data_IF_066806430951
#
_entry.id   IF_066806430951
#
_cell.length_a   1.000
_cell.length_b   1.000
_cell.length_c   1.000
_cell.angle_alpha   90.00
_cell.angle_beta   90.00
_cell.angle_gamma   90.00
#
_symmetry.space_group_name_H-M   'P 1'
#
loop_
_entity.id
_entity.type
_entity.pdbx_description
1 polymer ?
#
# COMPACT_ATOMS: atom_id res chain seq x y z
N UNK A 1 25.85 -32.00 5.43
CA UNK A 1 25.90 -33.51 5.63
C UNK A 1 24.48 -33.56 6.55
N UNK A 2 24.06 -32.42 7.25
CA UNK A 2 22.47 -33.03 8.10
C UNK A 2 21.34 -33.07 6.96
N UNK A 3 21.16 -31.93 5.84
CA UNK A 3 20.33 -31.73 5.02
C UNK A 3 19.92 -33.42 3.93
N UNK A 4 21.34 -33.72 3.80
CA UNK A 4 21.52 -35.05 2.79
C UNK A 4 21.10 -36.39 3.33
N UNK A 5 21.29 -36.08 4.82
CA UNK A 5 20.39 -37.23 5.84
C UNK A 5 19.22 -37.44 5.71
N UNK A 6 18.39 -35.97 6.24
CA UNK A 6 17.24 -35.82 6.57
C UNK A 6 16.00 -35.94 4.68
N UNK A 7 17.26 -35.65 3.73
CA UNK A 7 16.43 -36.55 2.42
C UNK A 7 16.40 -37.81 2.42
N UNK A 8 17.59 -38.11 2.89
CA UNK A 8 17.68 -39.96 2.75
C UNK A 8 16.32 -40.34 3.49
N UNK A 9 16.45 -40.38 4.63
CA UNK A 9 15.59 -40.52 5.82
C UNK A 9 13.56 -40.44 5.26
N UNK A 10 13.57 -39.01 4.57
CA UNK A 10 12.65 -39.10 3.91
C UNK A 10 12.31 -39.48 2.58
N UNK A 11 13.05 -40.25 1.92
CA UNK A 11 12.72 -41.14 0.73
C UNK A 11 12.91 -42.04 0.97
N UNK A 12 13.79 -42.53 2.18
CA UNK A 12 13.24 -44.10 2.40
C UNK A 12 11.15 -44.32 3.14
N UNK A 13 11.23 -43.65 4.03
CA UNK A 13 9.61 -43.68 4.49
C UNK A 13 8.80 -43.28 3.39
N UNK A 14 9.05 -42.21 2.26
CA UNK A 14 8.09 -42.56 1.15
C UNK A 14 8.39 -43.98 0.01
N UNK A 15 9.24 -44.91 0.01
CA UNK A 15 9.74 -46.08 -0.67
C UNK A 15 8.48 -46.99 0.21
N UNK A 16 8.59 -46.85 1.80
CA UNK A 16 7.82 -47.82 2.25
C UNK A 16 6.47 -47.88 2.29
N UNK A 17 6.01 -46.56 2.24
CA UNK A 17 4.26 -46.24 2.06
C UNK A 17 3.85 -47.01 1.25
N UNK A 18 2.51 -47.34 1.33
CA UNK A 18 1.86 -48.22 0.36
C UNK A 18 1.72 -47.06 -1.23
N UNK A 19 0.30 -47.77 -1.92
CA UNK A 19 0.49 -46.83 -3.13
C UNK A 19 -0.30 -46.12 -2.46
N UNK A 20 -1.97 -46.29 -1.71
CA UNK A 20 -2.64 -45.73 -0.90
C UNK A 20 -2.36 -44.53 -0.61
N UNK A 21 -1.31 -45.25 0.83
CA UNK A 21 -0.53 -43.67 1.52
C UNK A 21 -0.30 -42.52 0.57
N UNK A 22 0.51 -43.24 -0.48
CA UNK A 22 1.31 -42.29 -1.48
C UNK A 22 0.22 -41.08 -1.78
N UNK A 23 -0.79 -41.55 -2.31
CA UNK A 23 -2.01 -40.58 -2.77
C UNK A 23 -2.42 -39.77 -1.96
N UNK A 24 -3.24 -40.12 -0.83
CA UNK A 24 -3.41 -39.54 0.23
C UNK A 24 -2.49 -38.14 0.66
N UNK A 25 -1.05 -38.64 0.80
CA UNK A 25 -0.14 -37.74 1.39
C UNK A 25 -0.02 -36.67 0.15
N UNK A 26 -0.08 -37.32 -1.49
CA UNK A 26 0.09 -36.11 -2.09
C UNK A 26 -1.34 -35.43 -2.73
N UNK A 27 -2.23 -35.90 -2.05
CA UNK A 27 -3.51 -35.09 -2.11
C UNK A 27 -3.80 -34.03 -1.23
N UNK A 28 -3.13 -34.20 -0.18
CA UNK A 28 -2.85 -33.36 1.23
C UNK A 28 -1.96 -32.58 0.79
N UNK A 29 -0.99 -32.71 0.14
CA UNK A 29 0.21 -31.75 0.17
C UNK A 29 -0.29 -30.46 -0.70
N UNK A 30 -0.98 -30.99 -2.17
CA UNK A 30 -1.83 -30.42 -3.48
C UNK A 30 -3.00 -29.37 -2.30
N UNK A 31 -3.84 -30.02 -1.27
CA UNK A 31 -4.91 -29.37 -0.75
C UNK A 31 -3.81 -27.76 0.09
N UNK A 32 -3.15 -28.01 1.31
CA UNK A 32 -2.00 -27.40 1.82
C UNK A 32 -1.40 -26.35 0.68
N UNK A 33 -0.73 -26.84 -0.17
CA UNK A 33 -0.51 -25.87 -1.18
C UNK A 33 -1.02 -24.50 -1.98
N UNK A 34 -2.64 -25.30 -2.44
CA UNK A 34 -3.64 -24.25 -2.34
C UNK A 34 -4.16 -23.53 -1.45
N UNK A 35 -4.64 -23.76 0.12
CA UNK A 35 -4.48 -22.97 0.90
C UNK A 35 -3.18 -21.68 1.34
N UNK A 36 -2.28 -22.46 0.69
CA UNK A 36 -1.25 -21.18 1.13
C UNK A 36 -1.04 -20.30 0.45
N UNK A 37 -1.15 -20.59 -0.89
CA UNK A 37 -1.00 -19.82 -1.98
C UNK A 37 -1.88 -18.98 -1.87
N UNK A 38 -3.69 -19.50 -1.70
CA UNK A 38 -4.67 -18.55 -1.21
C UNK A 38 -4.83 -17.47 -0.38
N UNK A 39 -3.81 -17.51 0.98
CA UNK A 39 -3.22 -17.04 2.11
C UNK A 39 -2.19 -15.82 1.98
N UNK A 40 -1.64 -16.34 1.15
CA UNK A 40 -0.69 -15.57 0.27
C UNK A 40 -1.20 -13.89 -0.53
N UNK A 41 -2.16 -15.02 -1.22
CA UNK A 41 -2.48 -13.73 -1.97
C UNK A 41 -3.42 -12.97 -1.59
N UNK A 42 -4.17 -13.16 -0.44
CA UNK A 42 -5.18 -12.31 0.88
C UNK A 42 -4.53 -11.58 1.04
N UNK A 43 -3.26 -11.91 1.73
CA UNK A 43 -2.62 -10.97 2.49
C UNK A 43 -1.81 -9.98 1.64
N UNK A 44 -1.41 -10.24 0.63
CA UNK A 44 -0.99 -9.35 -0.24
C UNK A 44 -1.98 -8.42 -1.04
N UNK A 45 -3.17 -8.81 -1.11
CA UNK A 45 -4.02 -7.83 -1.50
C UNK A 45 -4.92 -7.14 -0.74
N UNK A 46 -4.78 -7.82 0.65
CA UNK A 46 -5.26 -6.63 2.35
C UNK A 46 -4.12 -5.37 2.04
N UNK A 47 -3.17 -5.67 2.25
CA UNK A 47 -1.90 -5.23 2.59
C UNK A 47 -1.74 -3.63 1.09
N UNK A 48 -1.85 -3.99 -0.03
CA UNK A 48 -2.02 -3.22 -1.19
C UNK A 48 -2.93 -2.32 -0.39
N UNK A 49 -4.34 -2.71 -0.63
CA UNK A 49 -5.44 -1.99 -0.25
C UNK A 49 -5.59 -1.08 1.04
N UNK A 50 -5.01 -1.65 1.70
CA UNK A 50 -4.74 -0.40 2.65
C UNK A 50 -3.65 0.56 2.59
N UNK A 51 -2.55 -0.16 2.11
CA UNK A 51 -1.42 1.03 1.56
C UNK A 51 -2.02 1.74 0.53
N UNK A 52 -2.64 1.86 -0.53
CA UNK A 52 -3.77 2.58 -1.35
C UNK A 52 -4.13 3.53 -0.60
N UNK A 53 -5.64 3.02 0.14
CA UNK A 53 -6.32 3.66 1.26
C UNK A 53 -5.52 4.82 1.99
N UNK A 54 -4.07 4.53 2.42
CA UNK A 54 -3.62 5.18 3.33
C UNK A 54 -3.08 6.71 2.91
N UNK A 55 -2.63 6.62 1.45
CA UNK A 55 -2.02 6.91 0.15
C UNK A 55 -2.90 8.07 0.09
N UNK A 56 -3.94 7.39 -0.89
CA UNK A 56 -5.23 8.51 -1.10
C UNK A 56 -5.58 9.36 -0.14
N UNK A 57 -5.80 8.98 1.34
CA UNK A 57 -6.26 9.42 2.33
C UNK A 57 -5.28 11.04 2.40
N UNK A 58 -3.60 11.08 2.65
CA UNK A 58 -2.68 11.21 3.11
C UNK A 58 -2.82 12.63 1.62
N UNK A 59 -3.25 11.81 0.24
CA UNK A 59 -2.89 12.88 -0.82
C UNK A 59 -4.33 13.89 -0.62
N UNK A 60 -5.28 12.97 -0.50
CA UNK A 60 -7.18 13.77 -0.43
C UNK A 60 -6.52 15.05 0.88
N UNK A 61 -5.84 14.62 2.00
CA UNK A 61 -6.30 15.50 3.05
C UNK A 61 -5.20 16.99 2.07
N UNK A 62 -3.89 16.81 1.70
CA UNK A 62 -3.03 17.82 1.01
C UNK A 62 -3.61 18.77 -0.13
N UNK A 63 -4.53 17.39 -0.93
CA UNK A 63 -5.18 18.42 -1.70
C UNK A 63 -5.91 19.49 -1.34
N UNK A 64 -7.24 18.45 -0.29
CA UNK A 64 -8.06 19.70 0.55
C UNK A 64 -7.46 20.94 0.77
N UNK A 65 -6.20 21.18 1.73
CA UNK A 65 -5.29 22.01 2.26
C UNK A 65 -5.38 22.83 1.45
N UNK A 66 -4.81 22.00 0.57
CA UNK A 66 -4.26 23.35 -0.54
C UNK A 66 -5.34 24.00 -1.17
N UNK A 67 -6.33 23.44 -1.49
CA UNK A 67 -7.84 24.35 -1.99
C UNK A 67 -7.57 25.35 -0.92
N UNK A 68 -8.39 25.08 0.35
CA UNK A 68 -8.64 25.69 1.39
C UNK A 68 -7.60 27.14 1.30
N UNK A 69 -6.08 26.65 1.65
CA UNK A 69 -5.38 27.55 1.44
C UNK A 69 -5.61 28.73 0.12
N UNK A 70 -5.68 28.28 -0.80
CA UNK A 70 -6.15 28.79 -1.96
C UNK A 70 -7.44 29.83 -2.18
N UNK A 71 -8.62 29.49 -1.55
CA UNK A 71 -9.80 30.05 -1.22
C UNK A 71 -9.35 31.54 -0.33
N UNK A 72 -8.94 31.02 0.63
CA UNK A 72 -8.14 31.81 1.63
C UNK A 72 -7.52 33.26 0.96
N UNK A 73 -6.32 32.39 -0.11
CA UNK A 73 -5.62 33.68 -0.74
C UNK A 73 -6.80 34.23 -1.17
N UNK A 74 -7.35 33.86 -2.28
CA UNK A 74 -8.28 34.70 -3.13
C UNK A 74 -9.04 35.66 -2.52
N UNK A 75 -9.71 35.62 -1.31
CA UNK A 75 -11.09 36.30 -0.40
C UNK A 75 -9.64 37.63 0.34
N UNK A 76 -8.52 37.21 0.83
CA UNK A 76 -7.24 38.03 1.31
C UNK A 76 -6.99 39.21 0.18
N UNK A 77 -6.80 38.49 -1.11
CA UNK A 77 -5.93 39.51 -2.01
C UNK A 77 -7.81 40.99 -2.65
N UNK A 78 -8.93 40.13 -2.50
CA UNK A 78 -9.95 40.53 -2.27
C UNK A 78 -9.96 42.03 -1.47
N UNK A 79 -9.47 41.58 -0.36
CA UNK A 79 -9.16 42.80 0.46
C UNK A 79 -8.52 43.70 0.34
N UNK A 80 -7.19 43.67 -0.71
CA UNK A 80 -6.26 44.02 -0.58
C UNK A 80 -4.85 44.14 0.34
N UNK A 81 -5.10 43.13 0.29
CA UNK A 81 -3.97 42.50 1.88
C UNK A 81 -2.81 42.05 1.01
N UNK A 82 -2.05 42.97 1.49
CA UNK A 82 -0.37 42.80 0.65
C UNK A 82 0.10 41.18 0.32
N UNK A 83 0.69 40.74 -0.72
CA UNK A 83 1.14 39.19 -1.01
C UNK A 83 2.11 38.83 0.07
N UNK A 84 3.20 39.17 0.83
CA UNK A 84 4.13 39.10 1.69
C UNK A 84 3.09 38.11 2.71
N UNK A 85 2.46 39.08 3.42
CA UNK A 85 1.03 38.69 4.45
C UNK A 85 0.44 37.61 4.06
N UNK A 86 -0.06 37.20 2.90
CA UNK A 86 -0.54 36.47 2.30
C UNK A 86 0.17 35.34 2.28
N UNK A 87 1.31 35.25 2.21
CA UNK A 87 2.02 34.40 1.98
C UNK A 87 2.21 33.25 3.25
N UNK A 88 2.53 34.67 4.15
CA UNK A 88 2.79 33.89 5.88
C UNK A 88 1.40 33.46 6.16
N UNK A 89 0.26 33.96 5.90
CA UNK A 89 -0.83 33.13 6.37
C UNK A 89 -1.41 31.54 6.03
N UNK A 90 -1.08 31.77 4.49
CA UNK A 90 -1.54 30.72 3.94
C UNK A 90 -0.68 29.43 3.30
N UNK A 91 0.64 29.80 3.72
CA UNK A 91 1.74 29.09 3.35
C UNK A 91 1.47 28.97 1.98
N UNK A 92 1.55 29.58 0.95
CA UNK A 92 1.57 29.88 -0.02
C UNK A 92 2.60 30.56 -0.73
N UNK A 93 2.92 29.91 -1.90
CA UNK A 93 4.38 30.76 -2.55
C UNK A 93 4.02 32.00 -2.88
N UNK A 94 4.76 33.14 -2.70
CA UNK A 94 4.52 34.52 -3.95
C UNK A 94 3.69 34.03 -5.02
N UNK A 95 4.95 33.33 -6.32
CA UNK A 95 4.14 32.96 -7.39
C UNK A 95 2.83 32.37 -7.79
N UNK A 96 2.62 31.25 -6.63
CA UNK A 96 1.18 30.79 -6.57
C UNK A 96 0.08 31.94 -6.30
N UNK A 97 0.60 33.22 -5.96
CA UNK A 97 -0.47 33.95 -4.97
C UNK A 97 -0.80 34.98 -6.34
N UNK A 98 0.71 35.24 -7.01
CA UNK A 98 0.53 36.11 -8.18
C UNK A 98 -0.22 35.41 -9.19
N UNK A 99 -0.19 34.29 -9.14
CA UNK A 99 -1.12 33.51 -10.22
C UNK A 99 -2.60 33.46 -10.28
N UNK A 100 -2.96 34.02 -8.81
CA UNK A 100 -4.40 33.66 -8.43
C UNK A 100 -4.87 35.38 -8.61
N UNK A 101 -3.65 36.10 -8.61
CA UNK A 101 -4.07 37.67 -8.65
C UNK A 101 -4.09 37.72 -10.57
N UNK A 102 -3.60 37.34 -11.28
CA UNK A 102 -3.57 37.50 -12.97
C UNK A 102 -4.65 36.14 -13.36
N UNK A 103 -5.67 35.79 -12.46
CA UNK A 103 -6.76 34.84 -13.25
C UNK A 103 -7.88 35.68 -12.36
#
# INVERSE_FOLDING_TARGET
MEKNEEIKEATVVVKQMSEDEKMQRLAFLREKAILDEKEIVETATNKGLREGMEKGLAKGIEQGEKRKSTEIAKELLKENMPIEKIAKITKLSKEEIEQLQKN
#
